data_IF_498334390425
#
_entry.id   IF_498334390425
#
_cell.length_a   1.000
_cell.length_b   1.000
_cell.length_c   1.000
_cell.angle_alpha   90.00
_cell.angle_beta   90.00
_cell.angle_gamma   90.00
#
_symmetry.space_group_name_H-M   'P 1'
#
loop_
_entity.id
_entity.type
_entity.pdbx_description
1 polymer ?
#
# COMPACT_ATOMS: atom_id res chain seq x y z
N UNK A 1 35.23 -60.80 -66.50
CA UNK A 1 34.39 -60.12 -65.47
C UNK A 1 34.69 -59.42 -64.51
N UNK A 2 35.49 -58.25 -64.40
CA UNK A 2 36.24 -58.27 -63.24
C UNK A 2 35.71 -56.86 -62.51
N UNK A 3 34.98 -57.28 -61.11
CA UNK A 3 34.64 -56.20 -60.04
C UNK A 3 35.22 -56.05 -59.23
N UNK A 4 34.67 -54.10 -59.26
CA UNK A 4 35.63 -52.95 -59.04
C UNK A 4 34.40 -52.82 -57.63
N UNK A 5 35.64 -52.88 -56.31
CA UNK A 5 34.88 -52.58 -54.96
C UNK A 5 35.82 -51.47 -54.70
N UNK A 6 34.17 -50.53 -54.82
CA UNK A 6 35.08 -48.97 -54.18
C UNK A 6 34.95 -48.93 -51.90
N UNK A 7 35.72 -48.47 -51.96
CA UNK A 7 35.84 -48.50 -50.88
C UNK A 7 35.38 -46.73 -50.29
N UNK A 8 34.79 -46.63 -49.89
CA UNK A 8 34.42 -44.98 -49.09
C UNK A 8 35.17 -45.03 -47.83
N UNK A 9 35.85 -43.92 -47.63
CA UNK A 9 36.50 -43.91 -46.45
C UNK A 9 35.66 -42.81 -45.89
N UNK A 10 34.87 -42.66 -44.75
CA UNK A 10 34.41 -41.71 -43.94
C UNK A 10 35.28 -41.37 -43.14
N UNK A 11 36.02 -40.25 -43.47
CA UNK A 11 36.42 -39.09 -42.40
C UNK A 11 35.09 -38.66 -41.24
N UNK A 12 35.46 -38.98 -40.05
CA UNK A 12 34.82 -38.44 -38.99
C UNK A 12 35.70 -36.94 -38.32
N UNK A 13 35.20 -35.60 -39.37
CA UNK A 13 35.54 -34.67 -38.51
C UNK A 13 35.09 -34.24 -37.06
N UNK A 14 35.86 -34.85 -35.90
CA UNK A 14 35.78 -34.42 -34.21
C UNK A 14 35.79 -32.63 -34.25
N UNK A 15 34.60 -32.07 -34.41
CA UNK A 15 34.60 -30.40 -34.12
C UNK A 15 34.60 -30.56 -32.35
N UNK A 16 35.98 -29.98 -32.05
CA UNK A 16 35.99 -29.58 -30.75
C UNK A 16 35.18 -28.20 -30.35
N UNK A 17 33.98 -28.59 -29.90
CA UNK A 17 33.59 -27.49 -29.25
C UNK A 17 34.19 -26.92 -28.17
N UNK A 18 34.36 -25.28 -28.31
CA UNK A 18 35.03 -24.67 -27.55
C UNK A 18 34.30 -24.44 -26.64
N UNK A 19 33.67 -24.75 -25.19
CA UNK A 19 33.29 -24.35 -24.15
C UNK A 19 33.73 -23.24 -24.17
N UNK A 20 32.47 -22.08 -24.19
CA UNK A 20 32.50 -20.93 -23.86
C UNK A 20 32.70 -20.70 -22.14
N UNK A 21 33.79 -20.36 -21.73
CA UNK A 21 33.84 -19.92 -20.68
C UNK A 21 33.09 -18.79 -19.88
N UNK A 22 32.09 -19.13 -19.27
CA UNK A 22 30.86 -18.27 -18.19
C UNK A 22 31.93 -17.40 -17.56
N UNK A 23 32.43 -15.84 -18.33
CA UNK A 23 32.49 -15.21 -17.70
C UNK A 23 31.70 -14.64 -16.54
N UNK A 24 31.68 -15.05 -14.99
CA UNK A 24 31.46 -14.75 -13.57
C UNK A 24 31.31 -12.98 -13.62
N UNK A 25 30.19 -12.66 -13.89
CA UNK A 25 30.68 -10.72 -13.42
C UNK A 25 31.05 -10.98 -12.46
N UNK A 26 31.76 -9.16 -12.80
CA UNK A 26 32.74 -8.87 -11.23
C UNK A 26 31.96 -8.61 -10.20
N UNK A 27 32.33 -9.09 -9.26
CA UNK A 27 31.62 -8.86 -7.95
C UNK A 27 30.48 -7.22 -7.98
N UNK A 28 29.32 -7.13 -7.54
CA UNK A 28 28.84 -5.74 -7.10
C UNK A 28 29.80 -4.88 -6.48
N UNK A 29 29.82 -3.90 -6.98
CA UNK A 29 30.93 -3.18 -5.71
C UNK A 29 30.98 -2.84 -4.24
N UNK A 30 28.77 -3.03 -4.55
CA UNK A 30 28.31 -2.53 -3.09
C UNK A 30 27.11 -3.64 -3.38
N UNK A 31 27.40 -5.17 -2.70
CA UNK A 31 26.55 -5.83 -2.31
C UNK A 31 25.73 -5.84 -1.65
N UNK A 32 23.91 -5.87 -1.72
CA UNK A 32 22.73 -5.83 -0.56
C UNK A 32 23.45 -6.83 0.35
N UNK A 33 23.22 -6.10 1.39
CA UNK A 33 23.13 -6.58 2.85
C UNK A 33 22.70 -8.33 2.98
N UNK A 34 23.12 -9.10 3.29
CA UNK A 34 22.66 -10.39 3.87
C UNK A 34 22.18 -10.71 4.83
N UNK A 35 22.25 -10.24 5.74
CA UNK A 35 21.18 -9.89 7.05
C UNK A 35 19.84 -10.34 7.34
N UNK A 36 19.08 -11.85 7.27
CA UNK A 36 17.63 -12.05 7.55
C UNK A 36 16.78 -10.07 7.84
N UNK A 37 17.46 -9.76 9.13
CA UNK A 37 16.21 -8.86 9.67
C UNK A 37 17.93 -7.85 9.72
N UNK A 38 17.67 -6.25 9.56
CA UNK A 38 17.91 -5.07 9.26
C UNK A 38 17.41 -4.04 9.14
N UNK A 39 18.12 -3.12 10.23
CA UNK A 39 17.68 -1.63 10.63
C UNK A 39 17.88 -0.58 9.31
N UNK A 40 17.22 -0.27 8.50
CA UNK A 40 17.77 0.37 7.32
C UNK A 40 18.31 1.93 7.47
N UNK A 41 17.06 2.54 8.11
CA UNK A 41 16.69 3.96 8.57
C UNK A 41 16.41 3.86 10.17
N UNK A 42 17.00 4.87 11.08
CA UNK A 42 16.39 5.57 12.14
C UNK A 42 16.28 6.89 12.29
N UNK A 43 15.40 7.86 13.30
CA UNK A 43 15.38 8.93 13.64
C UNK A 43 14.38 9.51 13.09
N UNK A 44 13.50 8.48 12.30
CA UNK A 44 11.97 9.14 11.78
C UNK A 44 10.71 9.38 12.84
N UNK A 45 10.06 10.21 12.19
CA UNK A 45 8.74 10.52 13.53
C UNK A 45 7.72 10.53 12.88
N UNK A 46 6.92 9.51 13.05
CA UNK A 46 5.61 9.31 13.00
C UNK A 46 5.65 8.90 11.01
N UNK A 47 6.46 8.12 10.55
CA UNK A 47 6.37 7.61 9.24
C UNK A 47 5.06 6.74 8.87
N UNK A 48 4.27 7.71 8.04
CA UNK A 48 2.77 7.28 7.48
C UNK A 48 3.15 6.26 6.25
N UNK A 49 3.57 6.15 5.33
CA UNK A 49 3.32 6.06 3.57
C UNK A 49 4.67 5.94 4.07
N UNK A 50 5.03 4.41 3.63
CA UNK A 50 6.22 3.79 2.78
C UNK A 50 5.83 3.21 1.81
N UNK A 51 6.74 3.39 0.25
CA UNK A 51 6.60 3.21 -0.71
C UNK A 51 7.92 2.50 -1.44
N UNK A 52 8.15 1.00 -2.10
CA UNK A 52 9.04 1.27 -3.23
C UNK A 52 9.34 1.91 -4.42
N UNK A 53 9.83 2.91 -4.65
CA UNK A 53 9.60 4.04 -5.66
C UNK A 53 10.33 3.25 -7.12
N UNK A 54 9.70 3.66 -7.85
CA UNK A 54 10.16 3.62 -9.82
C UNK A 54 11.28 3.60 -9.96
N UNK A 55 12.49 4.06 -8.77
CA UNK A 55 13.54 4.78 -8.72
C UNK A 55 14.29 3.89 -8.08
N UNK A 56 14.43 3.03 -7.71
CA UNK A 56 14.54 1.76 -7.18
C UNK A 56 15.10 2.51 -5.08
N UNK A 57 14.42 3.70 -5.27
CA UNK A 57 14.16 3.64 -3.68
C UNK A 57 13.37 3.64 -2.67
N UNK A 58 13.01 3.69 -1.23
CA UNK A 58 12.47 3.90 -0.88
C UNK A 58 11.93 5.25 -0.56
N UNK A 59 10.72 5.57 -0.60
CA UNK A 59 10.07 7.19 -0.63
C UNK A 59 9.44 6.78 0.72
N UNK A 60 9.34 7.94 1.40
CA UNK A 60 8.48 7.94 2.53
C UNK A 60 7.57 9.41 2.91
N UNK A 61 6.66 8.85 3.39
CA UNK A 61 5.94 10.11 4.36
C UNK A 61 5.89 10.38 5.17
N UNK A 62 6.03 12.01 6.32
CA UNK A 62 6.54 12.11 7.89
C UNK A 62 4.94 12.37 8.34
N UNK A 63 3.97 12.39 9.30
CA UNK A 63 2.54 13.30 9.30
C UNK A 63 3.23 14.74 9.42
N UNK A 64 4.31 14.63 10.08
CA UNK A 64 4.63 16.36 9.94
C UNK A 64 4.94 17.27 8.94
N UNK A 65 4.75 16.81 8.05
CA UNK A 65 4.41 17.39 6.55
C UNK A 65 5.77 16.96 5.55
N UNK A 66 6.82 16.24 6.21
CA UNK A 66 8.00 15.49 5.69
C UNK A 66 7.52 14.41 4.23
N UNK A 67 8.22 14.86 3.46
CA UNK A 67 8.81 13.76 2.14
C UNK A 67 10.37 13.36 2.58
N UNK A 68 10.49 11.95 2.39
CA UNK A 68 11.69 11.86 2.18
C UNK A 68 11.94 10.88 0.78
N UNK A 69 13.40 10.70 0.65
CA UNK A 69 13.62 9.48 -0.05
C UNK A 69 14.74 8.99 0.36
N UNK A 70 14.77 7.89 0.38
CA UNK A 70 16.08 6.55 1.41
C UNK A 70 16.58 5.51 0.27
N UNK A 71 17.95 5.54 0.36
CA UNK A 71 18.23 4.61 -0.82
C UNK A 71 18.04 3.17 0.67
N UNK A 72 17.64 2.59 -0.06
CA UNK A 72 17.70 0.85 1.08
C UNK A 72 18.71 0.29 1.05
N UNK A 73 20.06 0.58 0.65
CA UNK A 73 21.18 -0.52 0.72
C UNK A 73 21.35 -0.10 1.68
N UNK A 74 21.93 1.61 2.54
CA UNK A 74 22.25 2.36 3.34
C UNK A 74 21.94 3.28 4.10
N UNK A 75 20.83 3.27 3.90
CA UNK A 75 19.77 3.69 5.13
C UNK A 75 19.73 5.66 4.74
N UNK A 76 20.67 5.96 3.71
CA UNK A 76 21.05 7.25 3.22
C UNK A 76 20.07 7.84 2.74
N UNK A 77 19.41 8.98 3.47
CA UNK A 77 18.64 9.93 3.04
C UNK A 77 18.93 10.55 1.11
N UNK A 78 18.74 10.70 0.66
CA UNK A 78 19.28 11.05 -1.17
C UNK A 78 17.98 12.33 -1.28
N UNK A 79 16.75 12.66 -0.71
CA UNK A 79 15.75 13.80 -1.05
C UNK A 79 15.31 13.45 0.77
N UNK A 80 14.88 14.89 0.51
CA UNK A 80 13.94 15.63 1.88
C UNK A 80 13.22 17.22 1.80
N UNK A 81 11.93 17.35 1.74
CA UNK A 81 11.40 18.09 1.78
C UNK A 81 9.69 18.30 2.49
N UNK A 82 9.54 19.30 2.92
CA UNK A 82 8.42 19.39 4.09
C UNK A 82 7.39 20.20 3.10
N UNK A 83 6.61 20.17 3.02
CA UNK A 83 5.32 20.84 2.86
C UNK A 83 4.61 21.54 3.84
N UNK A 84 4.42 22.99 3.83
CA UNK A 84 4.26 23.90 4.57
C UNK A 84 2.79 23.74 5.11
N UNK A 85 2.24 23.64 4.33
CA UNK A 85 0.41 23.48 4.78
C UNK A 85 0.07 22.25 4.93
N UNK A 86 1.08 21.75 5.05
CA UNK A 86 -0.04 20.81 6.20
C UNK A 86 0.17 20.69 7.49
N UNK A 87 -1.54 20.12 8.01
CA UNK A 87 -1.14 20.27 9.43
C UNK A 87 -1.58 19.03 10.26
N UNK A 88 -0.43 19.08 11.00
CA UNK A 88 -0.68 17.71 11.58
C UNK A 88 -1.30 17.56 13.14
N UNK A 89 -2.52 17.28 13.31
CA UNK A 89 -3.22 17.39 14.32
C UNK A 89 -4.22 15.88 14.42
N UNK A 90 -4.04 15.58 15.47
CA UNK A 90 -4.30 14.15 16.18
C UNK A 90 -3.77 12.98 15.25
N UNK A 91 -4.48 11.94 14.25
CA UNK A 91 -4.00 11.14 13.71
C UNK A 91 -3.78 11.55 12.22
N UNK A 92 -3.81 13.14 11.82
CA UNK A 92 -3.70 13.80 10.37
C UNK A 92 -2.22 14.68 10.51
N UNK A 93 -2.22 14.72 9.27
CA UNK A 93 -0.92 15.10 8.52
C UNK A 93 -0.88 15.14 7.30
N UNK A 94 0.29 14.91 6.66
CA UNK A 94 0.84 14.08 5.95
C UNK A 94 0.59 12.49 5.80
N UNK A 95 -0.26 12.21 5.16
CA UNK A 95 -0.50 10.89 5.23
C UNK A 95 0.25 9.63 3.61
N UNK A 96 -1.16 9.80 2.96
CA UNK A 96 -1.08 8.98 1.95
C UNK A 96 0.17 9.44 0.61
N UNK A 97 0.89 8.13 0.29
CA UNK A 97 1.72 9.00 -1.33
C UNK A 97 1.29 8.04 -2.25
N UNK A 98 1.40 7.69 -3.24
CA UNK A 98 1.59 7.10 -4.63
C UNK A 98 2.69 7.62 -5.65
N UNK A 99 3.46 7.22 -6.59
CA UNK A 99 4.03 7.55 -7.59
C UNK A 99 3.07 6.68 -8.99
N UNK A 100 3.26 8.12 -9.85
CA UNK A 100 2.36 7.73 -11.46
C UNK A 100 2.88 6.60 -11.76
N UNK A 101 2.29 5.70 -12.35
CA UNK A 101 3.30 4.41 -13.14
C UNK A 101 4.33 4.94 -14.05
N UNK A 102 4.05 6.52 -14.63
CA UNK A 102 5.18 6.85 -15.38
C UNK A 102 6.35 7.78 -15.03
N UNK A 103 6.79 7.52 -13.38
CA UNK A 103 6.87 8.67 -12.49
C UNK A 103 8.51 8.52 -13.30
N UNK A 104 9.00 8.18 -13.69
CA UNK A 104 10.46 7.94 -14.26
C UNK A 104 10.65 8.86 -14.95
N UNK A 105 9.42 9.23 -15.96
CA UNK A 105 9.38 9.80 -17.14
C UNK A 105 8.50 11.42 -16.94
N UNK A 106 7.80 11.09 -16.24
CA UNK A 106 6.64 12.38 -15.76
C UNK A 106 7.33 13.02 -14.56
N UNK A 107 7.37 12.58 -13.48
CA UNK A 107 8.31 12.68 -11.93
C UNK A 107 6.93 13.12 -11.35
N UNK A 108 5.54 12.59 -11.73
CA UNK A 108 4.29 12.94 -11.41
C UNK A 108 4.57 11.75 -9.49
N UNK A 109 3.97 12.48 -8.38
CA UNK A 109 4.29 12.17 -7.14
C UNK A 109 2.33 12.65 -6.88
N UNK A 110 1.88 11.75 -6.34
CA UNK A 110 0.01 12.41 -5.62
C UNK A 110 0.42 11.90 -4.05
N UNK A 111 -0.07 12.73 -3.04
CA UNK A 111 -0.20 13.16 -1.63
C UNK A 111 -1.25 13.47 -1.22
N UNK A 112 -2.12 12.81 0.12
CA UNK A 112 -3.07 13.48 0.59
C UNK A 112 -2.40 13.82 1.91
N UNK A 113 -3.09 15.46 2.36
CA UNK A 113 -2.98 15.43 3.93
C UNK A 113 -4.18 16.36 4.16
N UNK A 114 -3.89 16.71 5.47
CA UNK A 114 -4.82 17.84 5.96
C UNK A 114 -3.84 19.42 6.01
N UNK A 115 -4.95 20.08 5.76
CA UNK A 115 -4.65 21.68 6.03
C UNK A 115 -5.53 22.33 6.51
N UNK A 116 -5.33 23.44 6.64
CA UNK A 116 -6.65 24.38 7.20
C UNK A 116 -7.17 25.30 5.62
N UNK A 117 -7.92 25.30 5.59
CA UNK A 117 -9.31 26.08 4.61
C UNK A 117 -9.74 26.61 4.67
N UNK A 118 -9.31 28.04 4.99
CA UNK A 118 -10.52 29.49 5.76
C UNK A 118 -10.99 28.89 6.96
N UNK A 119 -10.01 28.67 8.06
CA UNK A 119 -10.98 28.05 9.42
C UNK A 119 -10.97 26.54 9.52
N UNK A 120 -11.91 26.17 8.48
CA UNK A 120 -11.90 24.34 8.57
C UNK A 120 -10.72 23.43 8.36
N UNK A 121 -10.42 22.66 9.18
CA UNK A 121 -9.49 21.72 9.13
C UNK A 121 -10.17 20.34 8.15
N UNK A 122 -9.64 20.41 7.20
CA UNK A 122 -9.81 19.50 5.68
C UNK A 122 -8.76 18.36 5.60
N UNK A 123 -8.66 17.80 4.24
CA UNK A 123 -8.05 17.09 3.55
C UNK A 123 -7.84 17.02 1.89
N UNK A 124 -7.10 17.20 0.94
CA UNK A 124 -6.75 17.25 0.09
C UNK A 124 -6.12 16.13 -0.53
N UNK A 125 -6.22 15.68 -2.22
CA UNK A 125 -5.40 15.46 -2.64
C UNK A 125 -4.14 16.47 -3.92
N UNK A 126 -3.07 16.29 -3.75
CA UNK A 126 -2.32 17.12 -4.33
C UNK A 126 -1.26 16.02 -5.16
N UNK A 127 -1.19 16.70 -6.62
CA UNK A 127 -0.11 15.88 -7.34
C UNK A 127 1.26 16.73 -7.25
N UNK A 128 2.03 16.46 -7.21
CA UNK A 128 3.69 17.43 -7.69
C UNK A 128 4.55 16.94 -8.98
N UNK A 129 5.39 17.55 -9.16
CA UNK A 129 6.19 17.09 -10.05
C UNK A 129 7.40 17.03 -9.58
N UNK A 130 8.48 15.89 -9.24
CA UNK A 130 9.71 15.47 -8.59
C UNK A 130 10.33 15.56 -10.19
N UNK A 131 11.55 16.16 -10.13
CA UNK A 131 12.66 16.99 -10.67
C UNK A 131 14.11 17.38 -10.37
N UNK A 132 15.18 16.80 -10.66
CA UNK A 132 16.63 17.31 -9.84
C UNK A 132 16.30 17.56 -8.97
N UNK A 133 15.54 16.13 -7.57
CA UNK A 133 15.33 16.21 -6.11
C UNK A 133 14.98 17.95 -6.23
N UNK A 134 13.90 18.13 -6.36
CA UNK A 134 12.80 19.25 -6.38
C UNK A 134 11.13 19.08 -6.31
N UNK A 135 10.60 18.98 -5.64
CA UNK A 135 8.89 18.99 -5.41
C UNK A 135 8.63 19.93 -6.39
N UNK A 136 8.17 20.41 -7.34
CA UNK A 136 7.14 21.83 -7.97
C UNK A 136 5.77 21.34 -8.53
N UNK A 137 5.30 22.77 -8.99
CA UNK A 137 4.01 22.48 -9.73
C UNK A 137 2.77 21.70 -9.32
N UNK A 138 2.55 22.24 -7.72
CA UNK A 138 1.65 21.46 -7.11
C UNK A 138 0.41 21.81 -7.52
N UNK A 139 0.04 20.49 -8.21
CA UNK A 139 -1.35 20.81 -8.87
C UNK A 139 -2.79 20.08 -7.74
N UNK A 140 -4.01 20.41 -7.31
CA UNK A 140 -4.88 19.80 -6.39
C UNK A 140 -6.11 19.13 -7.61
N UNK A 141 -5.88 17.68 -6.86
CA UNK A 141 -6.57 16.79 -7.66
C UNK A 141 -7.98 16.24 -7.26
N UNK A 142 -8.01 16.46 -5.58
CA UNK A 142 -9.15 16.24 -5.14
C UNK A 142 -9.33 17.18 -3.43
N UNK A 143 -10.00 17.88 -3.69
CA UNK A 143 -9.80 19.26 -2.16
C UNK A 143 -11.56 18.39 -1.12
N UNK A 144 -12.03 19.35 -0.44
CA UNK A 144 -12.76 19.56 0.54
C UNK A 144 -13.17 17.97 1.29
N UNK A 145 -12.44 17.28 1.49
CA UNK A 145 -12.55 15.92 1.81
C UNK A 145 -12.56 16.13 3.27
N UNK A 146 -13.59 15.94 3.94
CA UNK A 146 -14.44 15.90 5.13
C UNK A 146 -12.64 15.42 6.22
N UNK A 147 -12.76 16.01 7.36
CA UNK A 147 -11.16 15.52 8.25
C UNK A 147 -11.83 15.76 9.50
N UNK A 148 -10.81 14.94 10.60
CA UNK A 148 -10.98 15.85 11.89
C UNK A 148 -9.94 15.11 12.64
N UNK A 149 -9.38 15.02 13.94
CA UNK A 149 -8.21 14.36 14.55
C UNK A 149 -8.18 13.13 14.43
N UNK A 150 -9.31 12.40 13.80
CA UNK A 150 -8.98 10.81 13.92
C UNK A 150 -9.73 10.68 12.89
N UNK A 151 -9.76 9.09 12.36
CA UNK A 151 -10.62 8.71 11.48
C UNK A 151 -10.53 9.88 9.66
N UNK A 152 -9.05 9.72 9.14
CA UNK A 152 -9.03 10.51 8.07
C UNK A 152 -8.57 9.36 6.93
N UNK A 153 -8.70 7.96 7.27
CA UNK A 153 -8.28 6.93 6.38
C UNK A 153 -6.78 7.44 5.58
N UNK A 154 -7.28 8.07 4.04
CA UNK A 154 -6.05 8.65 3.24
C UNK A 154 -4.44 7.50 2.97
N UNK A 155 -5.27 6.42 2.56
CA UNK A 155 -4.35 5.50 1.52
C UNK A 155 -5.30 6.26 0.11
N UNK A 156 -3.56 5.61 -0.79
CA UNK A 156 -3.14 6.14 -1.89
C UNK A 156 -3.13 4.58 -3.31
N UNK A 157 -3.90 4.69 -3.84
CA UNK A 157 -3.20 3.88 -4.95
C UNK A 157 -3.62 4.11 -6.57
N UNK A 158 -3.15 3.86 -7.18
CA UNK A 158 -3.21 4.10 -8.82
C UNK A 158 -3.38 2.47 -9.33
N UNK A 159 -4.78 2.39 -10.42
CA UNK A 159 -5.04 1.28 -10.72
C UNK A 159 -4.38 0.70 -12.25
N UNK A 160 -4.26 0.05 -12.94
CA UNK A 160 -3.83 0.24 -13.81
C UNK A 160 -4.20 0.40 -15.34
N UNK A 161 -5.17 0.70 -14.88
CA UNK A 161 -6.61 1.51 -15.87
C UNK A 161 -6.39 2.99 -15.64
N UNK A 162 -5.10 3.46 -14.69
CA UNK A 162 -4.70 4.87 -14.56
C UNK A 162 -5.98 6.04 -13.83
N UNK A 163 -6.58 4.83 -12.69
CA UNK A 163 -7.90 5.52 -11.98
C UNK A 163 -6.99 5.53 -10.97
N UNK A 164 -7.03 6.60 -9.89
CA UNK A 164 -6.73 7.12 -8.36
C UNK A 164 -7.33 6.79 -7.56
N UNK A 165 -7.59 6.04 -6.71
CA UNK A 165 -8.02 5.33 -5.37
C UNK A 165 -7.95 5.95 -4.38
N UNK A 166 -8.92 6.31 -3.83
CA UNK A 166 -8.01 7.17 -2.23
C UNK A 166 -9.79 6.24 -1.26
N UNK A 167 -8.88 6.27 0.13
CA UNK A 167 -9.84 5.58 1.41
C UNK A 167 -10.06 6.85 2.07
N UNK A 168 -10.93 7.54 2.50
CA UNK A 168 -11.44 7.85 3.15
C UNK A 168 -11.66 7.90 4.84
N UNK A 169 -11.93 8.07 6.09
CA UNK A 169 -12.03 8.08 7.15
C UNK A 169 -13.57 8.97 6.88
N UNK A 170 -14.41 8.37 8.26
CA UNK A 170 -15.99 9.14 8.71
C UNK A 170 -15.71 10.30 9.77
N UNK A 171 -14.00 10.94 9.08
CA UNK A 171 -13.98 12.09 10.35
C UNK A 171 -14.83 12.73 11.49
N UNK A 172 -14.80 11.10 12.18
CA UNK A 172 -15.24 11.01 13.46
C UNK A 172 -16.98 11.51 13.61
N UNK A 173 -17.55 11.46 12.35
CA UNK A 173 -18.77 11.52 12.04
C UNK A 173 -19.71 11.02 11.35
N UNK A 174 -20.32 9.56 12.39
CA UNK A 174 -20.83 8.41 11.80
C UNK A 174 -22.14 8.52 10.97
N UNK A 175 -22.54 9.98 10.76
CA UNK A 175 -23.64 10.40 9.52
C UNK A 175 -23.23 9.98 8.20
N UNK A 176 -21.94 10.37 8.07
CA UNK A 176 -21.14 10.64 6.72
C UNK A 176 -21.31 9.34 5.66
N UNK A 177 -20.77 7.95 6.46
CA UNK A 177 -20.07 6.87 5.66
C UNK A 177 -21.72 6.41 4.77
N UNK A 178 -22.82 6.50 5.31
CA UNK A 178 -23.88 6.16 4.33
C UNK A 178 -24.60 7.09 3.61
N UNK A 179 -24.26 8.57 3.72
CA UNK A 179 -24.43 9.51 2.81
C UNK A 179 -23.59 9.44 1.72
N UNK A 180 -24.40 9.23 0.52
CA UNK A 180 -23.70 8.94 -0.83
C UNK A 180 -22.83 10.36 -1.30
N UNK A 181 -23.48 11.40 -0.84
CA UNK A 181 -23.15 12.45 -1.61
C UNK A 181 -21.65 13.28 -0.26
N UNK A 182 -21.53 12.52 0.87
CA UNK A 182 -20.51 13.08 1.91
C UNK A 182 -19.19 12.06 1.12
N UNK A 183 -17.46 12.66 1.03
CA UNK A 183 -16.34 12.08 0.82
C UNK A 183 -15.92 11.35 1.96
N UNK A 184 -16.57 11.36 3.04
CA UNK A 184 -16.05 10.80 4.33
C UNK A 184 -16.60 9.54 3.85
N UNK A 185 -16.06 8.28 5.10
CA UNK A 185 -16.23 7.20 5.10
C UNK A 185 -16.72 6.45 3.52
N UNK A 186 -15.48 7.11 2.70
CA UNK A 186 -15.40 5.76 1.41
C UNK A 186 -14.21 5.41 0.98
N UNK A 187 -14.58 4.41 0.15
CA UNK A 187 -12.92 4.40 -1.12
C UNK A 187 -14.03 5.85 -2.32
N UNK A 188 -13.10 6.34 -3.00
CA UNK A 188 -13.14 6.97 -4.30
C UNK A 188 -12.48 6.76 -5.17
N UNK A 189 -12.89 7.17 -6.54
CA UNK A 189 -11.80 6.41 -7.57
C UNK A 189 -12.20 7.61 -8.63
N UNK A 190 -10.85 8.14 -8.78
CA UNK A 190 -11.31 9.46 -10.15
C UNK A 190 -9.77 9.22 -10.92
N UNK A 191 -10.03 9.95 -12.03
CA UNK A 191 -9.31 9.92 -12.85
C UNK A 191 -8.11 10.84 -12.48
N UNK A 192 -6.40 10.93 -13.10
CA UNK A 192 -5.64 11.32 -12.61
C UNK A 192 -5.28 12.73 -12.43
N UNK A 193 -6.32 13.49 -13.21
CA UNK A 193 -6.71 14.83 -13.46
C UNK A 193 -7.51 15.22 -12.53
N UNK A 194 -8.16 14.48 -12.06
CA UNK A 194 -9.78 15.02 -10.48
C UNK A 194 -10.86 14.95 -11.31
N UNK A 195 -11.06 14.25 -12.55
CA UNK A 195 -12.11 14.21 -13.21
C UNK A 195 -12.92 12.95 -12.61
N UNK A 196 -13.99 12.43 -12.83
CA UNK A 196 -14.91 11.31 -12.19
C UNK A 196 -15.00 10.44 -13.37
N UNK A 197 -14.32 9.03 -13.47
CA UNK A 197 -14.71 8.24 -14.45
C UNK A 197 -16.29 8.09 -14.99
N UNK A 198 -16.68 7.93 -16.28
CA UNK A 198 -17.99 7.81 -16.83
C UNK A 198 -18.47 6.11 -15.75
N UNK A 199 -17.81 5.26 -15.45
CA UNK A 199 -17.83 4.05 -15.07
C UNK A 199 -18.03 4.08 -13.66
N UNK A 200 -17.86 4.93 -13.21
CA UNK A 200 -18.46 4.81 -11.79
C UNK A 200 -19.98 4.47 -11.48
N UNK A 201 -19.78 3.99 -9.98
CA UNK A 201 -21.11 3.42 -9.78
C UNK A 201 -22.30 4.28 -10.02
N UNK A 202 -22.22 5.92 -9.56
CA UNK A 202 -22.93 7.01 -9.79
C UNK A 202 -22.53 8.20 -10.78
N UNK A 203 -23.40 8.29 -11.48
CA UNK A 203 -22.84 9.17 -12.79
C UNK A 203 -22.24 10.55 -12.03
N UNK A 204 -21.42 11.46 -12.34
CA UNK A 204 -20.24 12.07 -11.91
C UNK A 204 -20.37 12.30 -10.25
N UNK A 205 -20.09 10.76 -9.47
CA UNK A 205 -19.55 11.03 -8.40
C UNK A 205 -18.59 10.36 -8.36
N UNK A 206 -17.56 10.49 -7.12
CA UNK A 206 -16.08 9.91 -6.97
C UNK A 206 -16.34 8.62 -6.20
N UNK A 207 -17.13 8.36 -5.89
CA UNK A 207 -17.99 6.90 -4.46
C UNK A 207 -17.52 5.61 -5.76
N UNK A 208 -16.85 5.17 -5.15
CA UNK A 208 -16.66 3.59 -5.66
C UNK A 208 -16.95 2.88 -4.51
N UNK A 209 -17.20 2.70 -3.09
CA UNK A 209 -17.72 1.91 -2.43
C UNK A 209 -18.13 3.00 -1.04
N UNK A 210 -18.81 3.07 0.05
CA UNK A 210 -19.38 3.76 1.11
C UNK A 210 -19.40 2.66 2.34
N UNK A 211 -19.63 3.53 3.21
CA UNK A 211 -19.85 2.50 4.73
C UNK A 211 -18.69 2.15 5.45
N UNK A 212 -17.89 2.84 5.06
CA UNK A 212 -16.17 2.72 5.74
C UNK A 212 -16.19 3.55 6.95
N UNK A 213 -15.38 3.23 8.21
CA UNK A 213 -14.79 3.66 9.53
C UNK A 213 -13.80 4.76 8.83
N UNK A 214 -13.00 3.83 8.61
CA UNK A 214 -11.22 4.60 8.82
C UNK A 214 -10.47 3.04 8.43
N UNK A 215 -10.49 3.12 6.67
CA UNK A 215 -9.17 2.42 5.88
C UNK A 215 -8.09 2.90 5.90
N UNK A 216 -7.23 2.24 6.58
CA UNK A 216 -5.64 2.93 6.52
C UNK A 216 -4.57 2.04 5.79
N UNK A 217 -4.97 0.78 5.07
CA UNK A 217 -4.89 -0.18 4.19
C UNK A 217 -5.10 -0.29 2.75
N UNK A 218 -4.86 -0.37 1.68
CA UNK A 218 -5.32 -0.15 0.51
C UNK A 218 -4.20 -1.21 -0.70
N UNK A 219 -4.60 -2.22 -1.07
CA UNK A 219 -3.84 -3.48 -2.31
C UNK A 219 -4.55 -3.42 -3.32
N UNK A 220 -3.89 -3.59 -4.51
CA UNK A 220 -5.01 -4.08 -5.07
C UNK A 220 -3.85 -5.34 -6.10
N UNK A 221 -4.83 -6.42 -5.95
CA UNK A 221 -4.11 -7.98 -6.34
C UNK A 221 -4.79 -8.35 -7.33
N UNK A 222 -4.11 -8.62 -9.20
CA UNK A 222 -4.83 -8.83 -9.86
C UNK A 222 -5.83 -8.43 -10.15
N UNK A 223 -6.07 -6.84 -9.83
CA UNK A 223 -7.59 -5.89 -10.51
C UNK A 223 -8.49 -6.17 -9.43
N UNK A 224 -8.24 -6.68 -8.12
CA UNK A 224 -9.27 -7.21 -6.96
C UNK A 224 -8.80 -5.88 -6.06
N UNK A 225 -9.31 -4.79 -5.44
CA UNK A 225 -9.18 -3.82 -4.02
C UNK A 225 -9.25 -4.21 -2.90
N UNK A 226 -8.47 -4.80 -2.28
CA UNK A 226 -8.38 -4.77 -0.58
C UNK A 226 -8.25 -3.66 0.25
N UNK A 227 -9.28 -3.38 1.25
CA UNK A 227 -8.47 -2.72 2.50
C UNK A 227 -8.61 -3.00 3.58
N UNK A 228 -7.90 -2.30 4.77
CA UNK A 228 -7.45 -2.71 5.71
C UNK A 228 -8.41 -1.35 6.73
N UNK A 229 -9.56 -1.87 7.52
CA UNK A 229 -10.18 -1.04 8.28
C UNK A 229 -10.11 -1.01 9.72
N UNK A 230 -10.35 0.05 10.71
CA UNK A 230 -10.50 0.24 11.71
C UNK A 230 -11.47 -0.23 12.76
N UNK A 231 -12.37 -1.23 13.39
CA UNK A 231 -13.81 -1.28 14.15
C UNK A 231 -13.25 -0.16 15.45
N UNK A 232 -14.46 0.00 15.86
CA UNK A 232 -14.74 0.77 17.10
C UNK A 232 -14.08 0.36 18.24
N UNK A 233 -13.70 -1.18 18.66
CA UNK A 233 -13.45 -1.27 19.75
C UNK A 233 -13.46 -2.71 19.69
N UNK A 234 -13.98 -3.37 18.27
CA UNK A 234 -13.62 -5.14 18.15
C UNK A 234 -14.29 -4.48 16.67
N UNK A 235 -13.67 -6.15 16.30
CA UNK A 235 -13.97 -6.35 14.90
C UNK A 235 -12.88 -5.06 13.76
N UNK A 236 -11.76 -4.61 13.96
CA UNK A 236 -10.95 -4.81 12.67
C UNK A 236 -11.44 -5.56 11.68
N UNK A 237 -11.25 -5.09 10.06
CA UNK A 237 -11.43 -5.73 8.99
C UNK A 237 -10.25 -5.41 8.26
N UNK A 238 -10.34 -6.43 7.46
CA UNK A 238 -9.67 -6.53 5.78
C UNK A 238 -11.01 -6.96 4.65
N UNK A 239 -11.18 -5.64 4.01
CA UNK A 239 -12.71 -6.10 3.06
C UNK A 239 -12.15 -6.34 1.51
N UNK A 240 -12.61 -6.94 0.83
CA UNK A 240 -12.58 -7.35 -0.52
C UNK A 240 -13.39 -5.84 -1.32
N UNK A 241 -13.37 -5.37 -1.84
CA UNK A 241 -13.78 -3.79 -2.27
C UNK A 241 -14.66 -4.45 -3.51
N UNK A 242 -15.62 -4.01 -3.60
CA UNK A 242 -16.46 -4.14 -4.97
C UNK A 242 -16.74 -2.76 -5.23
N UNK A 243 -17.59 -2.72 -6.61
CA UNK A 243 -17.95 -1.53 -7.35
C UNK A 243 -19.18 -1.34 -6.82
N UNK A 244 -19.99 -0.30 -6.11
CA UNK A 244 -20.94 0.59 -5.69
C UNK A 244 -21.63 -0.41 -4.15
N UNK A 245 -20.92 -1.23 -3.57
CA UNK A 245 -21.27 -1.72 -2.19
C UNK A 245 -21.44 -0.95 -1.03
N UNK A 246 -21.95 -1.43 -0.68
CA UNK A 246 -21.72 -0.89 1.42
C UNK A 246 -21.12 -1.54 2.09
N UNK A 247 -20.33 -1.30 2.80
CA UNK A 247 -19.67 -1.39 3.52
C UNK A 247 -20.09 -1.73 5.31
N UNK A 248 -21.26 -0.95 5.62
CA UNK A 248 -21.93 -1.09 6.50
C UNK A 248 -21.95 -0.06 7.54
N UNK A 249 -20.62 0.50 7.64
CA UNK A 249 -20.78 1.34 9.00
C UNK A 249 -21.54 2.69 8.77
N UNK A 250 -22.18 3.10 10.08
CA UNK A 250 -21.85 2.66 11.56
C UNK A 250 -23.04 1.55 11.97
N UNK A 251 -23.53 1.08 11.11
CA UNK A 251 -24.96 0.28 11.25
C UNK A 251 -24.58 -1.18 11.46
N UNK A 252 -22.89 -1.29 11.16
CA UNK A 252 -22.47 -2.72 11.09
C UNK A 252 -21.14 -2.56 11.34
N UNK A 253 -20.31 -3.93 12.48
CA UNK A 253 -19.48 -3.84 12.61
C UNK A 253 -18.85 -5.19 12.18
N UNK A 254 -18.15 -5.63 11.46
CA UNK A 254 -17.30 -7.08 11.11
C UNK A 254 -18.50 -7.49 10.42
N UNK A 255 -18.57 -8.91 10.47
CA UNK A 255 -19.12 -9.70 10.18
C UNK A 255 -20.91 -9.33 9.92
N UNK A 256 -21.57 -9.52 9.13
CA UNK A 256 -23.58 -9.16 9.83
C UNK A 256 -24.09 -10.62 10.30
N UNK A 257 -24.34 -9.68 11.66
CA UNK A 257 -24.64 -10.94 13.24
C UNK A 257 -26.01 -10.36 13.68
N UNK A 258 -27.06 -10.77 14.39
CA UNK A 258 -27.65 -10.51 15.09
C UNK A 258 -28.32 -10.06 14.90
N UNK A 259 -28.50 -8.74 15.07
CA UNK A 259 -29.12 -7.05 15.48
C UNK A 259 -29.14 -6.44 13.66
N UNK A 260 -28.12 -6.51 13.43
CA UNK A 260 -26.96 -6.21 11.83
C UNK A 260 -28.09 -6.76 10.75
N UNK A 261 -28.32 -7.97 10.96
CA UNK A 261 -28.95 -9.44 9.69
C UNK A 261 -29.69 -8.29 9.04
N UNK A 262 -30.62 -7.80 9.10
CA UNK A 262 -31.42 -6.92 9.02
C UNK A 262 -31.16 -5.99 8.22
N UNK A 263 -30.28 -4.74 8.34
CA UNK A 263 -29.71 -3.36 7.39
C UNK A 263 -28.56 -4.34 6.52
N UNK A 264 -27.78 -5.61 6.79
CA UNK A 264 -27.15 -6.30 6.00
C UNK A 264 -27.91 -6.32 5.27
N UNK A 265 -29.26 -7.28 4.80
CA UNK A 265 -29.85 -7.59 3.98
C UNK A 265 -30.31 -6.33 3.20
N UNK A 266 -31.08 -6.00 4.18
CA UNK A 266 -31.80 -4.56 3.01
C UNK A 266 -30.55 -3.80 1.73
N UNK A 267 -29.71 -3.57 2.44
CA UNK A 267 -28.65 -2.60 2.21
C UNK A 267 -27.66 -3.11 1.40
N UNK A 268 -27.16 -4.40 0.89
CA UNK A 268 -26.38 -5.47 0.25
C UNK A 268 -25.09 -5.40 0.86
N UNK A 269 -24.75 -5.59 1.95
CA UNK A 269 -23.36 -4.97 3.06
C UNK A 269 -22.55 -6.25 2.64
N UNK A 270 -21.24 -5.64 1.81
CA UNK A 270 -20.60 -6.66 1.30
C UNK A 270 -19.43 -7.47 3.32
N UNK A 271 -19.56 -9.09 3.15
CA UNK A 271 -18.68 -9.17 4.62
C UNK A 271 -17.17 -9.32 4.67
N UNK A 272 -16.64 -8.70 5.18
CA UNK A 272 -15.34 -8.69 5.41
C UNK A 272 -14.63 -10.12 4.83
N UNK A 273 -13.35 -10.44 4.16
CA UNK A 273 -13.03 -11.63 4.56
C UNK A 273 -11.61 -11.91 5.19
N UNK A 274 -11.86 -10.92 6.41
CA UNK A 274 -10.80 -11.14 7.62
C UNK A 274 -11.75 -10.21 8.54
N UNK A 275 -11.72 -10.65 9.99
CA UNK A 275 -11.92 -9.44 10.99
C UNK A 275 -11.40 -10.00 11.92
N UNK A 276 -10.77 -9.17 13.35
CA UNK A 276 -10.17 -9.01 14.44
C UNK A 276 -10.79 -10.17 15.48
N UNK A 277 -12.20 -9.87 15.30
CA UNK A 277 -13.26 -10.43 16.10
C UNK A 277 -13.45 -9.56 17.40
N UNK A 278 -13.47 -10.30 18.76
CA UNK A 278 -13.91 -9.60 19.83
C UNK A 278 -12.54 -8.48 20.54
N UNK A 279 -12.01 -7.75 19.62
CA UNK A 279 -10.32 -7.22 19.98
C UNK A 279 -9.96 -6.55 18.96
N UNK A 280 -9.69 -4.92 18.49
CA UNK A 280 -9.18 -4.43 17.59
C UNK A 280 -7.58 -4.56 17.78
N UNK A 281 -6.69 -4.72 16.49
CA UNK A 281 -5.64 -4.74 16.82
C UNK A 281 -4.82 -3.20 16.20
N UNK A 282 -5.95 -2.56 15.66
CA UNK A 282 -5.76 -1.16 14.72
C UNK A 282 -4.63 -1.69 13.64
N UNK A 283 -5.27 -2.35 12.41
CA UNK A 283 -4.97 -2.62 11.34
C UNK A 283 -4.06 -1.10 10.64
N UNK A 284 -3.20 -1.22 9.56
CA UNK A 284 -2.82 -0.21 9.12
C UNK A 284 -1.97 -0.33 7.65
N UNK A 285 -1.15 0.02 7.32
CA UNK A 285 -0.81 -0.53 5.86
C UNK A 285 -0.35 -2.01 5.50
N UNK A 286 -0.61 -2.21 4.34
CA UNK A 286 -0.44 -3.30 3.55
C UNK A 286 -0.25 -3.54 2.51
N UNK A 287 0.76 -4.65 1.78
CA UNK A 287 1.08 -4.83 0.82
C UNK A 287 0.91 -5.97 0.11
N UNK A 288 1.19 -6.87 -1.17
CA UNK A 288 0.73 -7.81 -1.32
C UNK A 288 1.87 -8.88 -1.76
N UNK A 289 2.70 -9.98 -1.10
CA UNK A 289 3.17 -10.59 -0.99
C UNK A 289 3.22 -12.03 -2.80
N UNK A 290 4.36 -11.88 -3.11
CA UNK A 290 4.19 -13.11 -4.43
C UNK A 290 5.41 -13.21 -5.07
N UNK A 291 6.72 -13.33 -3.99
CA UNK A 291 8.04 -13.38 -4.05
C UNK A 291 8.55 -14.87 -3.85
N UNK A 292 9.47 -15.66 -4.25
CA UNK A 292 10.59 -16.37 -3.69
C UNK A 292 11.01 -16.54 -3.41
N UNK A 293 11.48 -15.28 -2.87
CA UNK A 293 12.44 -14.61 -1.59
C UNK A 293 11.88 -15.43 -0.30
N UNK A 294 10.77 -15.10 0.16
CA UNK A 294 10.18 -15.75 1.64
C UNK A 294 9.39 -16.56 1.01
N UNK A 295 9.03 -17.93 0.61
CA UNK A 295 8.29 -18.61 0.27
C UNK A 295 7.03 -18.76 1.38
N UNK A 296 7.35 -18.78 2.32
CA UNK A 296 5.98 -18.95 3.26
C UNK A 296 5.04 -17.53 3.14
N UNK A 297 5.68 -16.52 2.72
CA UNK A 297 4.45 -15.11 2.62
C UNK A 297 3.90 -15.30 1.11
N UNK A 298 4.44 -16.38 0.33
CA UNK A 298 3.86 -16.22 -1.25
C UNK A 298 2.53 -16.02 -1.13
N UNK A 299 1.72 -15.83 -2.03
CA UNK A 299 0.38 -15.07 -2.44
C UNK A 299 -0.25 -15.36 -1.01
N UNK A 300 0.14 -13.49 0.23
CA UNK A 300 -0.44 -13.57 1.49
C UNK A 300 -0.28 -12.11 1.05
N UNK A 301 -1.85 -11.33 1.90
CA UNK A 301 -1.83 -9.92 2.36
C UNK A 301 -0.82 -10.03 3.77
N UNK A 302 0.49 -8.61 3.32
CA UNK A 302 1.20 -8.98 4.60
C UNK A 302 0.49 -7.50 5.52
N UNK A 303 -0.10 -7.57 6.81
CA UNK A 303 -0.79 -6.63 6.46
C UNK A 303 -0.07 -5.95 8.60
N UNK A 304 0.46 -4.72 8.69
CA UNK A 304 0.77 -3.85 9.38
C UNK A 304 -0.24 -3.76 10.64
N UNK A 305 0.08 -3.73 11.75
CA UNK A 305 -0.76 -2.87 13.05
C UNK A 305 -0.28 -1.96 14.01
N UNK A 306 -0.86 -1.59 14.64
CA UNK A 306 -0.56 -0.53 15.83
C UNK A 306 -0.62 -0.53 17.11
N UNK A 307 -1.79 -1.17 17.09
CA UNK A 307 -2.42 -1.57 18.75
C UNK A 307 -1.50 -3.10 19.31
N UNK A 308 -2.03 -4.22 18.49
CA UNK A 308 -0.96 -5.25 18.45
C UNK A 308 0.22 -5.40 18.17
N UNK A 309 1.23 -4.58 17.45
CA UNK A 309 2.50 -4.14 17.33
C UNK A 309 3.04 -5.32 16.25
N UNK A 310 2.46 -6.19 15.26
CA UNK A 310 2.27 -7.15 14.68
C UNK A 310 2.29 -7.45 13.19
N UNK A 311 3.08 -7.79 12.61
CA UNK A 311 3.03 -8.34 10.87
C UNK A 311 2.02 -9.06 10.98
N UNK A 312 0.71 -9.47 10.10
CA UNK A 312 -0.21 -10.03 9.62
C UNK A 312 0.00 -10.75 8.67
N UNK A 313 0.37 -11.99 8.13
CA UNK A 313 0.26 -12.11 7.20
C UNK A 313 -0.81 -13.04 6.82
N UNK A 314 -1.93 -12.65 5.82
CA UNK A 314 -3.31 -13.12 5.53
C UNK A 314 -2.92 -13.98 4.20
N UNK A 315 -2.84 -15.20 4.49
CA UNK A 315 -3.12 -16.24 3.24
C UNK A 315 -4.14 -16.05 2.30
N UNK A 316 -3.89 -16.42 1.00
CA UNK A 316 -5.42 -15.62 0.19
C UNK A 316 -5.28 -17.61 -0.13
N UNK A 317 -6.38 -17.70 -0.82
CA UNK A 317 -6.87 -18.65 -1.39
C UNK A 317 -6.78 -18.60 -2.83
N UNK A 318 -6.58 -19.39 -3.52
CA UNK A 318 -6.27 -19.46 -5.22
C UNK A 318 -6.80 -18.56 -5.74
N UNK A 319 -7.87 -18.59 -5.51
CA UNK A 319 -9.17 -17.14 -6.38
C UNK A 319 -8.96 -15.94 -5.94
N UNK A 320 -8.02 -15.77 -4.88
CA UNK A 320 -7.70 -14.51 -4.29
C UNK A 320 -9.04 -13.55 -3.95
N UNK A 321 -9.94 -14.44 -3.22
CA UNK A 321 -11.19 -13.91 -3.05
C UNK A 321 -11.52 -14.33 -1.20
N UNK A 322 -11.30 -14.96 -0.46
CA UNK A 322 -10.84 -14.96 0.62
C UNK A 322 -9.76 -15.66 1.56
N UNK A 323 -9.58 -15.29 2.86
CA UNK A 323 -8.66 -15.41 3.50
C UNK A 323 -8.09 -16.96 4.21
N UNK A 324 -7.74 -17.75 3.77
CA UNK A 324 -7.33 -19.10 4.12
C UNK A 324 -6.96 -19.63 5.60
N UNK A 325 -5.35 -18.73 5.96
CA UNK A 325 -4.72 -18.94 7.12
C UNK A 325 -4.42 -17.45 7.51
N UNK A 326 -3.94 -17.52 8.48
CA UNK A 326 -3.68 -16.36 9.31
C UNK A 326 -2.53 -16.66 10.07
N UNK A 327 -0.97 -15.80 9.71
CA UNK A 327 0.21 -16.07 10.80
C UNK A 327 0.44 -15.04 11.50
N UNK A 328 1.32 -14.79 11.98
CA UNK A 328 1.79 -13.67 13.04
C UNK A 328 3.06 -13.40 13.34
N UNK A 329 3.68 -12.36 12.55
CA UNK A 329 5.75 -12.20 13.07
C UNK A 329 5.62 -10.76 13.57
N UNK A 330 7.06 -10.64 14.62
CA UNK A 330 7.31 -9.66 15.02
C UNK A 330 6.72 -9.00 16.02
N UNK A 331 5.91 -9.83 16.87
CA UNK A 331 4.43 -9.12 17.71
C UNK A 331 5.87 -8.59 18.91
N UNK A 332 5.20 -7.00 18.94
CA UNK A 332 6.21 -6.48 20.07
C UNK A 332 7.74 -5.72 19.83
N UNK A 333 8.09 -6.63 18.73
CA UNK A 333 9.86 -6.18 18.46
C UNK A 333 10.29 -4.95 18.34
N UNK A 334 9.47 -4.27 17.49
CA UNK A 334 9.23 -2.68 17.19
C UNK A 334 8.73 -1.31 17.96
N UNK A 335 7.32 -2.07 17.97
CA UNK A 335 6.26 -1.33 19.08
C UNK A 335 5.50 -1.56 17.64
N UNK A 336 4.77 -0.02 17.40
CA UNK A 336 3.36 0.17 16.81
C UNK A 336 4.37 0.22 14.98
N UNK A 337 3.91 -1.09 14.32
CA UNK A 337 4.25 -1.00 12.82
C UNK A 337 2.92 -0.36 12.21
N UNK A 338 3.64 0.51 11.10
CA UNK A 338 2.53 1.55 11.11
C UNK A 338 2.52 1.02 9.06
N UNK A 339 2.97 0.71 8.62
CA UNK A 339 2.91 0.41 6.99
C UNK A 339 4.07 -0.28 6.28
N UNK A 340 3.99 -0.87 5.61
CA UNK A 340 4.76 -2.05 4.72
C UNK A 340 4.82 -1.57 3.19
N UNK A 341 6.53 -1.76 2.56
CA UNK A 341 6.26 -1.79 0.87
C UNK A 341 7.47 -3.13 0.59
N UNK A 342 7.21 -3.46 -0.69
CA UNK A 342 8.03 -5.05 -0.77
C UNK A 342 9.11 -4.59 -2.21
N UNK A 343 9.90 -4.81 -2.41
CA UNK A 343 11.09 -4.89 -3.59
C UNK A 343 10.72 -5.35 -4.57
N UNK A 344 11.17 -5.08 -6.28
CA UNK A 344 10.76 -6.57 -7.07
C UNK A 344 11.82 -8.00 -6.75
N UNK A 345 12.87 -7.59 -5.73
CA UNK A 345 13.35 -8.75 -5.03
C UNK A 345 12.83 -9.87 -4.24
N UNK A 346 11.58 -9.27 -3.42
CA UNK A 346 10.85 -9.86 -2.46
C UNK A 346 11.46 -9.44 -1.25
N UNK A 347 12.05 -8.23 -0.97
CA UNK A 347 12.44 -7.70 -0.16
C UNK A 347 11.27 -7.02 0.59
N UNK A 348 11.20 -6.88 2.21
CA UNK A 348 9.98 -6.78 2.82
C UNK A 348 10.54 -5.28 3.45
N UNK A 349 9.91 -4.39 3.89
CA UNK A 349 10.39 -2.91 4.49
C UNK A 349 9.37 -2.52 5.17
N UNK A 350 9.69 -2.12 6.26
CA UNK A 350 8.25 -2.13 7.40
C UNK A 350 8.68 -1.08 8.36
N UNK A 351 8.07 -0.12 7.99
CA UNK A 351 8.23 1.43 9.22
C UNK A 351 7.32 1.45 10.77
N UNK A 352 7.91 1.92 11.49
CA UNK A 352 7.26 1.85 12.87
C UNK A 352 6.17 3.46 13.15
N UNK A 353 5.62 3.59 13.47
CA UNK A 353 4.66 4.76 14.37
C UNK A 353 4.90 4.66 15.75
N UNK A 354 5.91 4.74 16.62
CA UNK A 354 6.36 5.24 17.90
C UNK A 354 6.31 6.76 18.00
N UNK A 355 6.79 7.75 17.43
CA UNK A 355 7.00 8.97 17.70
C UNK A 355 8.37 9.33 18.16
N UNK A 356 8.29 10.71 18.42
CA UNK A 356 9.39 11.41 19.49
C UNK A 356 10.93 10.72 18.60
N UNK A 357 10.82 11.15 17.44
CA UNK A 357 12.43 10.36 16.94
C UNK A 357 12.56 8.84 17.00
N UNK A 358 11.60 8.21 17.82
CA UNK A 358 12.22 6.67 17.76
C UNK A 358 11.74 5.77 16.86
N UNK A 359 10.83 6.16 15.47
CA UNK A 359 10.54 5.57 14.42
C UNK A 359 12.03 5.36 13.14
N UNK A 360 11.42 3.99 12.86
CA UNK A 360 12.98 2.85 11.91
C UNK A 360 11.62 2.51 10.59
N UNK A 361 12.84 2.17 9.21
CA UNK A 361 12.28 1.23 8.75
C UNK A 361 13.47 -0.11 8.62
N UNK A 362 12.47 -1.31 9.33
CA UNK A 362 13.25 -2.53 8.88
C UNK A 362 13.02 -3.33 7.59
N UNK A 363 14.21 -3.97 7.50
CA UNK A 363 14.49 -4.85 6.33
C UNK A 363 14.02 -6.31 7.17
N UNK A 364 13.08 -6.97 6.10
CA UNK A 364 13.35 -8.60 6.40
C UNK A 364 13.38 -8.74 4.92
N UNK A 365 14.24 -10.18 4.46
CA UNK A 365 14.69 -10.82 3.23
C UNK A 365 14.44 -12.15 3.63
N UNK A 366 14.68 -12.96 4.70
CA UNK A 366 14.33 -14.24 5.32
C UNK A 366 13.67 -14.03 6.62
N UNK A 367 12.98 -15.61 7.19
CA UNK A 367 12.55 -15.93 8.15
C UNK A 367 13.44 -16.40 9.25
#
# INVERSE_FOLDING_TARGET
MRNLIAIFLIISVFACKKEEEQTVPPPDPNPWPTENLRIVKTGLSFPWEILWGKDDHIWMTERGGRISKVNPLDGTTVFTTTLSDVVAQGEGGLLGMVHHPDFLTNGYIYVVYNYQKSGTYTEKVVRFTFRNNTLSDAFTVMDNIPAANIHNGSRLWITADNKLLITTGDAANTSLPQNINSLAGKLLRINLDGTIPADNPVANNPVWSLGHRNAQGLVVINGRIFTSEHGPSIEDEVNLIEKGRNYGWPNVNGPCDGSETSFCTTNNVAQPVWSSGGSTVATAGMDYYNNSRIPAWNNSILMTTLKDATLYQLKLNSAGTAVESVNQFFRGNWGRLRDICISPAGRVYICTSNGGGNDRIVEVQAL
#
